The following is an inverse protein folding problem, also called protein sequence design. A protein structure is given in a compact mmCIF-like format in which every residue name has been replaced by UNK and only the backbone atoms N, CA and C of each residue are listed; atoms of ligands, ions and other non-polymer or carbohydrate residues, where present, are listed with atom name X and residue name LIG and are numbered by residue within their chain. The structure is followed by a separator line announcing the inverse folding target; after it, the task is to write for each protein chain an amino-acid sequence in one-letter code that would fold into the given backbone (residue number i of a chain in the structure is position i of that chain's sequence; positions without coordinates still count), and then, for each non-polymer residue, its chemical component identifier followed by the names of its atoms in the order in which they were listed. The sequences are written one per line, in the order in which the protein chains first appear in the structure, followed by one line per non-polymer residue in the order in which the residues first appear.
data_IF_176292939843
#
_entry.id   IF_176292939843
#
_cell.length_a   1.000
_cell.length_b   1.000
_cell.length_c   1.000
_cell.angle_alpha   90.00
_cell.angle_beta   90.00
_cell.angle_gamma   90.00
#
_symmetry.space_group_name_H-M   'P 1'
#
loop_
_entity.id
_entity.type
_entity.pdbx_description
1 polymer ?
#
# COMPACT_ATOMS: atom_id res chain seq x y z
N UNK A 1 -10.87 -32.62 -10.82
CA UNK A 1 -9.36 -31.40 -10.83
C UNK A 1 -7.72 -32.52 -11.49
N UNK A 2 -7.25 -31.51 -12.31
CA UNK A 2 -6.59 -32.56 -12.89
C UNK A 2 -5.05 -32.17 -11.69
N UNK A 3 -3.88 -32.67 -11.74
CA UNK A 3 -2.89 -32.54 -10.39
C UNK A 3 -2.36 -31.42 -10.57
N UNK A 4 -2.26 -30.93 -12.18
CA UNK A 4 -1.65 -29.52 -12.65
C UNK A 4 -2.02 -28.52 -12.08
N UNK A 5 -3.77 -28.52 -11.75
CA UNK A 5 -4.23 -27.25 -11.33
C UNK A 5 -4.13 -27.48 -9.87
N UNK A 6 -4.00 -28.36 -9.17
CA UNK A 6 -3.40 -28.39 -7.46
C UNK A 6 -2.24 -27.55 -7.14
N UNK A 7 -1.51 -27.73 -8.09
CA UNK A 7 0.30 -27.79 -8.16
C UNK A 7 -0.16 -25.54 -8.89
N UNK A 8 -0.93 -25.59 -9.35
CA UNK A 8 -0.81 -23.75 -10.00
C UNK A 8 -1.69 -23.07 -8.97
N UNK A 9 -2.49 -23.73 -8.15
CA UNK A 9 -3.10 -22.72 -7.09
C UNK A 9 -2.02 -22.98 -6.18
N UNK A 10 -1.24 -24.36 -5.75
CA UNK A 10 -0.44 -23.72 -4.47
C UNK A 10 1.00 -23.03 -4.57
N UNK A 11 1.69 -22.91 -6.32
CA UNK A 11 2.19 -21.96 -6.72
C UNK A 11 1.77 -20.71 -6.55
N UNK A 12 0.38 -20.41 -7.18
CA UNK A 12 -0.15 -18.54 -6.96
C UNK A 12 -0.33 -18.68 -5.53
N UNK A 13 -0.70 -19.28 -4.41
CA UNK A 13 -0.77 -19.00 -3.13
C UNK A 13 0.66 -18.81 -2.14
N UNK A 14 1.98 -19.30 -2.96
CA UNK A 14 3.07 -19.40 -2.32
C UNK A 14 3.87 -17.73 -2.90
N UNK A 15 3.28 -17.21 -3.89
CA UNK A 15 3.60 -15.98 -4.36
C UNK A 15 2.99 -14.95 -3.77
N UNK A 16 2.24 -15.16 -3.60
CA UNK A 16 0.60 -14.17 -2.63
C UNK A 16 1.35 -13.72 -1.40
N UNK A 17 1.59 -15.24 -1.14
CA UNK A 17 2.03 -15.00 0.49
C UNK A 17 3.66 -14.62 0.60
N UNK A 18 4.24 -14.58 -0.18
CA UNK A 18 5.62 -14.07 -0.34
C UNK A 18 5.69 -12.86 -0.43
N UNK A 19 4.97 -12.38 -1.92
CA UNK A 19 4.80 -10.64 -1.55
C UNK A 19 4.34 -10.07 -0.51
N UNK A 20 3.86 -10.82 0.34
CA UNK A 20 3.12 -10.15 1.58
C UNK A 20 4.12 -10.38 2.48
N UNK A 21 4.96 -10.87 2.79
CA UNK A 21 6.35 -11.15 3.53
C UNK A 21 7.36 -9.94 3.00
N UNK A 22 7.25 -10.01 1.93
CA UNK A 22 8.61 -8.97 1.27
C UNK A 22 8.07 -7.19 1.33
N UNK A 23 6.65 -7.31 1.50
CA UNK A 23 5.83 -6.13 1.71
C UNK A 23 5.97 -5.73 3.51
N UNK A 24 6.00 -6.85 4.19
CA UNK A 24 5.83 -6.74 6.09
C UNK A 24 7.10 -6.61 5.87
N UNK A 25 8.54 -6.91 5.33
CA UNK A 25 9.54 -6.14 5.51
C UNK A 25 10.18 -5.18 5.43
N UNK A 26 9.87 -4.80 4.04
CA UNK A 26 9.80 -3.56 3.50
C UNK A 26 9.43 -2.67 4.63
N UNK A 27 8.62 -2.84 5.11
CA UNK A 27 7.77 -1.68 6.37
C UNK A 27 8.65 -2.05 7.47
N UNK A 28 9.04 -3.00 8.10
CA UNK A 28 9.71 -2.86 9.09
C UNK A 28 10.96 -2.33 9.14
N UNK A 29 11.78 -2.67 7.46
CA UNK A 29 13.07 -2.07 7.38
C UNK A 29 12.86 -0.67 7.30
N UNK A 30 11.83 -0.09 7.12
CA UNK A 30 11.77 1.24 6.71
C UNK A 30 11.19 1.95 8.22
N UNK A 31 10.66 1.76 8.84
CA UNK A 31 10.01 1.82 10.20
C UNK A 31 10.37 3.13 10.99
N UNK A 32 11.28 3.45 10.86
CA UNK A 32 12.56 4.18 11.37
C UNK A 32 12.70 5.65 10.27
N UNK A 33 12.42 5.30 8.84
CA UNK A 33 12.75 5.97 7.90
C UNK A 33 11.77 6.92 7.65
N UNK A 34 12.37 8.44 7.65
CA UNK A 34 11.42 9.55 7.80
C UNK A 34 10.90 9.73 6.15
N UNK A 35 9.62 10.09 6.48
CA UNK A 35 8.81 10.07 5.29
C UNK A 35 8.20 8.76 4.35
N UNK A 36 8.36 7.97 5.25
CA UNK A 36 7.87 6.72 4.90
C UNK A 36 6.87 6.26 5.12
N UNK A 37 6.06 5.85 4.23
CA UNK A 37 4.64 5.52 4.10
C UNK A 37 4.37 4.10 3.78
N UNK A 38 3.77 3.17 5.37
CA UNK A 38 3.38 2.13 5.65
C UNK A 38 2.41 1.40 3.91
N UNK A 39 3.09 0.18 3.28
CA UNK A 39 2.36 -0.36 2.80
C UNK A 39 1.90 -1.27 2.98
N UNK A 40 0.36 -2.18 2.54
CA UNK A 40 -0.17 -2.91 2.93
C UNK A 40 -0.63 -3.29 0.89
N UNK A 41 -0.26 -5.35 1.10
CA UNK A 41 -0.76 -5.92 -0.03
C UNK A 41 -2.29 -6.10 -0.39
N UNK A 42 -3.11 -5.70 -1.42
CA UNK A 42 -4.65 -6.11 -1.40
C UNK A 42 -4.32 -7.54 -1.80
N UNK A 43 -5.19 -8.70 -1.46
CA UNK A 43 -5.73 -9.92 -1.96
C UNK A 43 -6.90 -10.42 -2.42
N UNK A 44 -6.93 -10.53 -3.35
CA UNK A 44 -8.38 -10.84 -3.95
C UNK A 44 -8.33 -12.00 -4.61
N UNK A 45 -9.24 -12.92 -4.37
CA UNK A 45 -9.56 -14.04 -4.98
C UNK A 45 -9.57 -14.04 -6.21
N UNK A 46 -8.62 -15.43 -7.08
CA UNK A 46 -8.38 -15.76 -8.47
C UNK A 46 -9.81 -16.13 -9.08
N UNK A 47 -10.10 -15.81 -10.21
CA UNK A 47 -11.71 -15.99 -10.67
C UNK A 47 -11.55 -17.72 -10.80
N UNK A 48 -12.81 -17.65 -10.73
CA UNK A 48 -12.78 -19.39 -10.35
C UNK A 48 -13.25 -19.74 -11.93
N UNK A 49 -12.74 -20.96 -12.00
CA UNK A 49 -12.31 -22.15 -12.89
C UNK A 49 -13.55 -21.94 -14.14
N UNK A 50 -14.65 -21.50 -13.79
CA UNK A 50 -16.01 -21.36 -14.56
C UNK A 50 -16.66 -19.94 -14.33
N UNK A 51 -16.70 -19.72 -15.47
CA UNK A 51 -17.96 -18.22 -15.39
C UNK A 51 -19.39 -18.54 -15.44
N UNK A 52 -20.35 -17.88 -14.88
CA UNK A 52 -21.58 -18.11 -14.72
C UNK A 52 -22.01 -17.80 -16.25
N UNK A 53 -22.75 -18.72 -17.28
CA UNK A 53 -23.06 -18.51 -18.58
C UNK A 53 -24.11 -19.61 -18.75
N UNK A 54 -25.08 -19.41 -19.84
CA UNK A 54 -26.52 -19.61 -19.39
C UNK A 54 -26.18 -21.53 -20.23
N UNK A 55 -25.17 -21.79 -20.45
CA UNK A 55 -25.12 -23.06 -21.21
C UNK A 55 -25.00 -24.21 -20.29
N UNK A 56 -25.13 -23.88 -19.15
CA UNK A 56 -23.81 -24.66 -18.22
C UNK A 56 -24.43 -25.94 -17.02
N UNK A 57 -23.95 -26.52 -17.09
CA UNK A 57 -24.44 -27.74 -16.11
C UNK A 57 -24.78 -27.23 -15.04
N UNK A 58 -25.95 -27.29 -14.50
CA UNK A 58 -26.73 -27.00 -13.24
C UNK A 58 -25.81 -27.06 -11.66
N UNK A 59 -24.69 -27.61 -12.31
CA UNK A 59 -24.32 -28.00 -10.80
C UNK A 59 -23.43 -26.73 -9.40
N UNK A 60 -24.50 -27.29 -8.70
CA UNK A 60 -24.01 -26.05 -7.63
C UNK A 60 -22.49 -25.64 -6.85
N UNK A 61 -21.99 -24.72 -6.98
CA UNK A 61 -20.77 -24.51 -6.23
C UNK A 61 -19.67 -24.01 -8.26
N UNK A 62 -18.60 -23.27 -7.36
CA UNK A 62 -17.56 -22.89 -8.31
C UNK A 62 -16.72 -23.25 -7.77
N UNK A 63 -15.78 -24.22 -8.58
CA UNK A 63 -13.98 -24.32 -8.33
C UNK A 63 -13.30 -23.10 -8.28
N UNK A 64 -12.52 -22.38 -6.97
CA UNK A 64 -11.73 -21.36 -6.27
C UNK A 64 -10.41 -21.76 -7.05
N UNK A 65 -9.46 -20.80 -7.86
CA UNK A 65 -8.51 -21.10 -8.06
C UNK A 65 -7.11 -20.33 -7.44
N UNK A 66 -7.68 -19.94 -6.17
CA UNK A 66 -6.45 -19.24 -5.28
C UNK A 66 -6.83 -17.95 -5.24
N UNK A 67 -5.63 -17.25 -4.87
CA UNK A 67 -5.45 -15.87 -4.41
C UNK A 67 -4.44 -15.28 -5.38
N UNK A 68 -4.63 -13.90 -5.72
CA UNK A 68 -3.56 -13.06 -6.63
C UNK A 68 -3.02 -11.53 -5.49
N UNK A 69 -2.13 -10.92 -5.68
CA UNK A 69 -2.23 -9.92 -5.43
C UNK A 69 -2.61 -8.91 -6.75
N UNK A 70 -3.45 -8.18 -5.78
CA UNK A 70 -4.68 -7.15 -6.69
C UNK A 70 -4.04 -5.93 -6.98
N UNK A 71 -3.19 -5.56 -5.71
CA UNK A 71 -2.24 -3.72 -5.20
C UNK A 71 -1.76 -4.11 -4.03
N UNK A 72 -0.72 -3.44 -4.46
CA UNK A 72 0.44 -2.97 -3.21
C UNK A 72 -0.27 -0.98 -3.00
N UNK A 73 -0.68 -0.84 -2.05
CA UNK A 73 -1.24 0.58 -1.82
C UNK A 73 -0.65 0.98 -0.11
N UNK A 74 -0.38 2.07 -0.42
CA UNK A 74 -0.14 3.21 0.97
C UNK A 74 -0.73 3.41 1.46
N UNK A 75 -0.69 2.91 2.87
CA UNK A 75 -1.65 3.82 4.13
C UNK A 75 -1.12 4.79 3.90
N UNK A 76 -2.28 5.65 3.66
CA UNK A 76 -2.22 7.54 3.87
C UNK A 76 -3.31 7.96 4.42
N UNK A 77 -3.24 9.16 5.23
CA UNK A 77 -3.96 9.55 5.34
C UNK A 77 -4.03 11.56 4.64
N UNK A 78 -5.08 11.19 3.25
CA UNK A 78 -4.93 12.53 2.58
C UNK A 78 -5.37 14.02 3.26
N UNK A 79 -6.48 14.19 4.20
CA UNK A 79 -6.67 15.17 5.36
C UNK A 79 -5.34 15.42 6.59
N UNK A 80 -4.71 14.85 7.33
CA UNK A 80 -3.33 14.62 7.86
C UNK A 80 -2.29 15.27 6.65
N UNK A 81 -1.91 14.98 5.90
CA UNK A 81 -0.93 14.87 4.81
C UNK A 81 -1.31 16.74 4.45
N UNK A 82 -2.42 17.06 4.42
CA UNK A 82 -2.51 18.74 3.94
C UNK A 82 -2.91 19.49 4.74
N UNK A 83 -2.97 18.89 6.33
CA UNK A 83 -2.48 19.70 7.45
C UNK A 83 -1.02 20.06 7.62
N UNK A 84 -0.35 18.61 7.16
CA UNK A 84 1.03 18.80 7.09
C UNK A 84 1.66 19.75 6.21
N UNK A 85 1.19 19.96 5.16
CA UNK A 85 1.42 20.73 3.31
C UNK A 85 1.28 22.57 4.40
N UNK A 86 0.13 22.55 5.33
CA UNK A 86 -0.14 23.63 5.54
C UNK A 86 0.12 24.37 6.63
N UNK A 87 1.01 23.00 7.77
CA UNK A 87 1.78 23.73 8.66
C UNK A 87 3.14 23.71 8.49
N UNK A 88 3.37 23.16 7.33
CA UNK A 88 4.89 23.22 6.93
C UNK A 88 5.16 25.02 5.90
N UNK A 89 3.96 25.30 5.41
CA UNK A 89 4.01 26.77 5.00
C UNK A 89 4.02 28.04 6.20
N UNK A 90 3.35 27.52 7.15
CA UNK A 90 3.15 28.77 8.07
C UNK A 90 4.76 28.73 8.95
N UNK A 91 5.43 26.73 8.98
CA UNK A 91 6.09 27.14 9.99
C UNK A 91 7.66 27.88 9.00
N UNK A 92 7.67 27.41 7.56
CA UNK A 92 8.56 28.57 6.66
C UNK A 92 8.20 29.84 6.51
N UNK A 93 7.04 30.46 6.94
CA UNK A 93 6.96 31.57 7.22
C UNK A 93 7.29 32.50 8.34
N UNK A 94 7.38 31.55 9.48
CA UNK A 94 7.64 32.34 10.81
C UNK A 94 9.37 32.15 10.64
N UNK A 95 9.95 31.12 10.40
CA UNK A 95 11.09 31.00 10.01
C UNK A 95 12.02 32.11 9.38
N UNK A 96 11.26 32.66 8.34
CA UNK A 96 11.52 33.72 7.65
C UNK A 96 11.91 34.97 8.23
N UNK A 97 10.34 35.05 9.12
CA UNK A 97 10.40 36.31 9.73
C UNK A 97 11.22 36.64 10.90
N UNK A 98 11.72 35.43 11.62
CA UNK A 98 12.55 35.37 12.64
C UNK A 98 13.71 35.48 11.88
N UNK A 99 14.17 35.16 10.75
CA UNK A 99 15.35 35.15 10.31
C UNK A 99 15.70 36.73 9.94
N UNK A 100 14.57 37.55 10.03
CA UNK A 100 15.01 38.75 9.21
C UNK A 100 14.72 39.56 10.56
N UNK A 101 14.20 39.59 11.69
CA UNK A 101 13.96 40.48 12.99
C UNK A 101 15.55 40.20 13.16
N UNK A 102 16.55 39.09 13.67
CA UNK A 102 17.52 38.54 13.59
C UNK A 102 18.27 39.36 13.33
N UNK A 103 18.32 39.60 11.61
CA UNK A 103 19.44 40.79 10.57
C UNK A 103 19.15 42.20 11.26
N UNK A 104 17.74 42.30 11.79
CA UNK A 104 17.22 43.84 12.26
C UNK A 104 18.16 43.87 13.47
N UNK A 105 17.49 43.25 14.01
CA UNK A 105 18.76 43.98 15.50
C UNK A 105 20.29 43.34 15.53
N UNK A 106 21.13 42.74 14.87
CA UNK A 106 22.57 42.80 14.29
C UNK A 106 22.83 44.02 13.64
N UNK A 107 22.02 44.73 13.18
CA UNK A 107 22.06 46.40 12.37
C UNK A 107 21.98 47.06 13.80
N UNK A 108 21.23 47.01 14.47
CA UNK A 108 20.84 48.18 15.67
C UNK A 108 21.76 47.87 16.87
N UNK A 109 22.53 46.61 17.13
CA UNK A 109 23.57 46.26 18.05
C UNK A 109 24.52 46.58 17.21
#
# INVERSE_FOLDING_TARGET
MSTFASIELGKRSLFAQQQAIQTAGHNISNSSTEGYTRQRVQLDSYEPLYRPDLSRAETPGQIGQGVAVSSITRLRDELLDQRIVAQTDKQGYWETRDSYIYMLEQLYN
#
